data_IF_885261753842
#
_entry.id   IF_885261753842
#
_cell.length_a   1.000
_cell.length_b   1.000
_cell.length_c   1.000
_cell.angle_alpha   90.00
_cell.angle_beta   90.00
_cell.angle_gamma   90.00
#
_symmetry.space_group_name_H-M   'P 1'
#
loop_
_entity.id
_entity.type
_entity.pdbx_description
1 polymer ?
#
# COMPACT_ATOMS: atom_id res chain seq x y z
N UNK A 1 -16.80 29.99 -3.51
CA UNK A 1 -17.02 28.30 -2.10
C UNK A 1 -16.57 27.39 -3.13
N UNK A 2 -16.00 26.70 -2.28
CA UNK A 2 -15.09 25.38 -3.09
C UNK A 2 -16.05 24.10 -3.21
N UNK A 3 -16.34 23.73 -4.28
CA UNK A 3 -17.63 22.52 -4.14
C UNK A 3 -16.91 21.34 -3.64
N UNK A 4 -18.26 20.80 -2.92
CA UNK A 4 -18.18 18.91 -2.11
C UNK A 4 -17.62 18.60 -3.18
N UNK A 5 -16.87 17.64 -2.26
CA UNK A 5 -16.16 16.59 -2.75
C UNK A 5 -17.05 15.44 -3.21
N UNK A 6 -17.02 14.66 -4.02
CA UNK A 6 -17.76 13.56 -4.24
C UNK A 6 -18.45 12.24 -3.70
N UNK A 7 -19.09 11.74 -3.14
CA UNK A 7 -18.98 10.89 -2.63
C UNK A 7 -17.74 9.43 -2.49
N UNK A 8 -18.02 8.68 -3.90
CA UNK A 8 -16.90 8.06 -4.31
C UNK A 8 -15.45 8.35 -4.41
N UNK A 9 -15.15 9.77 -4.12
CA UNK A 9 -14.13 10.82 -4.18
C UNK A 9 -13.62 10.21 -2.79
N UNK A 10 -14.51 11.00 -1.96
CA UNK A 10 -14.31 10.89 -0.38
C UNK A 10 -14.17 9.21 0.51
N UNK A 11 -14.57 8.03 -0.53
CA UNK A 11 -14.17 7.21 0.29
C UNK A 11 -12.93 6.26 -0.24
N UNK A 12 -12.37 6.84 -1.71
CA UNK A 12 -11.08 6.37 -1.94
C UNK A 12 -10.16 7.25 -1.08
N UNK A 13 -10.12 8.21 -0.77
CA UNK A 13 -9.42 9.39 0.48
C UNK A 13 -9.33 8.15 1.59
N UNK A 14 -10.22 7.68 2.26
CA UNK A 14 -10.59 6.85 3.06
C UNK A 14 -9.99 5.64 3.04
N UNK A 15 -10.12 5.20 2.23
CA UNK A 15 -9.56 3.98 1.41
C UNK A 15 -7.63 3.86 1.70
N UNK A 16 -7.51 4.89 0.87
CA UNK A 16 -6.19 5.39 1.16
C UNK A 16 -5.26 5.43 2.23
N UNK A 17 -6.00 6.47 3.27
CA UNK A 17 -5.64 6.50 4.49
C UNK A 17 -5.68 5.07 5.56
N UNK A 18 -6.72 4.78 5.62
CA UNK A 18 -6.84 3.29 5.94
C UNK A 18 -5.48 2.01 5.55
N UNK A 19 -5.29 2.06 4.27
CA UNK A 19 -4.33 1.10 3.44
C UNK A 19 -2.83 1.26 3.93
N UNK A 20 -2.68 3.50 4.05
CA UNK A 20 -1.20 3.48 4.46
C UNK A 20 -1.04 3.11 5.97
N UNK A 21 -2.26 2.90 6.43
CA UNK A 21 -1.82 2.84 8.28
C UNK A 21 -2.11 1.26 8.20
N UNK A 22 -2.41 0.23 7.53
CA UNK A 22 -2.02 -1.13 7.70
C UNK A 22 -0.65 -1.27 7.44
N UNK A 23 -0.06 -0.73 6.53
CA UNK A 23 1.33 -0.88 5.83
C UNK A 23 2.14 -0.53 7.10
N UNK A 24 1.97 0.74 7.51
CA UNK A 24 3.04 1.26 8.64
C UNK A 24 2.88 0.30 9.84
N UNK A 25 1.43 -0.29 10.02
CA UNK A 25 1.85 -0.38 11.73
C UNK A 25 1.88 -1.61 11.20
N UNK A 26 1.54 -3.30 10.08
CA UNK A 26 2.58 -3.97 9.75
C UNK A 26 3.95 -3.89 9.90
N UNK A 27 4.24 -3.07 9.21
CA UNK A 27 5.90 -3.32 8.69
C UNK A 27 6.90 -2.63 10.08
N UNK A 28 6.33 -1.30 10.76
CA UNK A 28 6.94 -0.98 11.55
C UNK A 28 8.31 -0.12 12.02
N UNK A 29 9.13 -0.66 10.85
CA UNK A 29 10.57 -0.06 10.17
C UNK A 29 10.02 0.01 8.90
N UNK A 30 10.94 0.87 8.21
CA UNK A 30 11.79 0.37 6.86
C UNK A 30 11.70 -0.48 6.44
N UNK A 31 11.22 -1.44 5.44
CA UNK A 31 11.60 -2.45 4.63
C UNK A 31 12.91 -3.01 4.15
N UNK A 32 13.67 -1.54 3.87
CA UNK A 32 14.65 -1.82 2.83
C UNK A 32 16.03 -1.28 4.12
N UNK A 33 15.94 -0.88 5.51
CA UNK A 33 16.67 -0.77 6.19
C UNK A 33 16.50 -0.99 7.57
N UNK A 34 15.46 -1.03 8.12
CA UNK A 34 14.95 -1.30 9.25
C UNK A 34 14.90 -0.27 10.05
N UNK A 35 15.14 1.30 9.65
CA UNK A 35 15.14 2.68 10.38
C UNK A 35 13.71 3.17 10.64
N UNK A 36 13.33 3.63 11.75
CA UNK A 36 11.94 4.43 12.10
C UNK A 36 11.81 5.49 11.92
N UNK A 37 12.87 6.09 11.13
CA UNK A 37 12.62 7.63 10.63
C UNK A 37 11.83 7.76 9.24
N UNK A 38 10.93 8.89 10.03
CA UNK A 38 10.49 9.37 8.96
C UNK A 38 9.34 8.61 8.02
N UNK A 39 8.43 7.55 8.88
CA UNK A 39 8.24 6.51 7.90
C UNK A 39 7.09 6.76 6.99
N UNK A 40 6.60 6.18 5.63
CA UNK A 40 5.64 6.20 5.30
C UNK A 40 5.25 4.89 4.34
N UNK A 41 4.35 4.55 3.84
CA UNK A 41 3.83 3.71 3.25
C UNK A 41 3.70 4.11 1.73
N UNK A 42 4.73 3.02 0.96
CA UNK A 42 4.64 3.34 -0.46
C UNK A 42 3.67 2.06 -1.21
N UNK A 43 3.38 2.59 -2.71
CA UNK A 43 2.68 1.74 -3.32
C UNK A 43 4.02 1.09 -4.51
N UNK A 44 4.17 -0.50 -4.58
CA UNK A 44 5.24 -0.75 -5.48
C UNK A 44 4.81 -0.57 -6.77
N UNK A 45 3.58 -0.96 -7.01
CA UNK A 45 2.59 -0.21 -8.09
C UNK A 45 1.75 0.98 -8.12
N UNK A 46 1.99 1.89 -8.86
CA UNK A 46 1.15 3.23 -8.68
C UNK A 46 0.02 2.96 -8.26
N UNK A 47 -0.55 3.82 -7.55
CA UNK A 47 -2.10 3.78 -7.04
C UNK A 47 -3.10 4.20 -8.24
N UNK A 48 -2.49 4.71 -9.43
CA UNK A 48 -3.47 4.94 -10.65
C UNK A 48 -3.54 3.35 -11.28
N UNK A 49 -3.06 2.16 -11.15
CA UNK A 49 -3.81 0.90 -11.14
C UNK A 49 -4.24 0.76 -9.90
N UNK A 50 -6.06 0.76 -10.12
CA UNK A 50 -6.79 0.44 -9.25
C UNK A 50 -6.75 -1.30 -9.14
N UNK A 51 -6.59 -1.76 -9.93
CA UNK A 51 -6.67 -3.20 -9.45
C UNK A 51 -5.80 -3.69 -7.85
N UNK A 52 -4.66 -3.29 -7.92
CA UNK A 52 -3.66 -3.54 -6.44
C UNK A 52 -3.61 -2.20 -5.51
N UNK A 53 -4.14 -1.19 -6.41
CA UNK A 53 -4.41 0.20 -5.47
C UNK A 53 -4.42 -0.05 -3.73
N UNK A 54 -5.28 -0.60 -3.19
CA UNK A 54 -5.26 -1.33 -1.68
C UNK A 54 -5.46 -2.35 -1.45
N UNK A 55 -4.40 -3.22 -2.59
CA UNK A 55 -3.89 -4.32 -2.11
C UNK A 55 -2.46 -4.80 -0.97
N UNK A 56 -2.81 -4.85 0.07
CA UNK A 56 -1.64 -4.81 1.18
C UNK A 56 -0.18 -5.16 0.19
N UNK A 57 -0.33 -6.48 -0.25
CA UNK A 57 0.99 -6.86 -1.17
C UNK A 57 1.25 -5.92 -1.91
N UNK A 58 0.89 -4.47 -2.20
CA UNK A 58 1.15 -3.61 -2.89
C UNK A 58 2.02 -2.51 -2.25
N UNK A 59 1.76 -2.62 -1.05
CA UNK A 59 2.35 -1.42 -0.08
C UNK A 59 3.54 -2.34 0.63
N UNK A 60 4.59 -1.22 0.95
CA UNK A 60 6.22 -1.13 1.97
C UNK A 60 6.12 0.10 2.74
N UNK A 61 6.09 0.02 4.00
CA UNK A 61 6.49 0.94 4.38
C UNK A 61 7.95 1.26 4.45
N UNK A 62 8.83 2.29 4.03
CA UNK A 62 10.09 2.77 3.87
C UNK A 62 10.23 4.28 4.49
N UNK A 63 11.44 4.89 4.64
CA UNK A 63 11.81 5.72 5.50
C UNK A 63 11.70 6.78 4.06
N UNK A 64 11.94 8.19 4.76
CA UNK A 64 12.09 9.13 3.31
C UNK A 64 13.09 8.84 2.86
N UNK A 65 14.62 8.50 3.61
CA UNK A 65 15.51 8.19 2.53
C UNK A 65 15.62 7.15 1.36
N UNK A 66 15.10 6.37 1.61
CA UNK A 66 14.51 5.29 0.92
C UNK A 66 13.48 5.21 -0.09
N UNK A 67 12.48 6.18 0.52
CA UNK A 67 11.44 6.75 -0.68
C UNK A 67 11.67 7.36 -1.41
N UNK A 68 13.10 7.97 -1.21
CA UNK A 68 13.37 9.12 -2.50
C UNK A 68 14.15 8.67 -3.22
N UNK A 69 14.91 7.64 -3.19
CA UNK A 69 15.43 6.36 -3.82
C UNK A 69 14.44 6.33 -5.33
N UNK A 70 13.58 6.48 -4.91
CA UNK A 70 12.47 6.19 -6.34
C UNK A 70 12.69 7.12 -7.31
N UNK A 71 12.78 8.49 -6.65
CA UNK A 71 12.94 9.38 -7.33
C UNK A 71 14.56 9.83 -8.11
N UNK A 72 15.53 9.16 -7.00
CA UNK A 72 16.78 9.81 -7.21
C UNK A 72 17.56 8.72 -8.17
N UNK A 73 17.49 7.36 -7.94
CA UNK A 73 17.68 6.29 -8.86
C UNK A 73 16.67 5.06 -9.14
N UNK A 74 15.86 5.20 -9.95
CA UNK A 74 14.90 4.71 -10.47
C UNK A 74 15.15 2.98 -10.27
N UNK A 75 15.84 2.65 -11.14
CA UNK A 75 16.37 1.31 -11.23
C UNK A 75 17.03 0.58 -10.07
N UNK A 76 17.80 1.08 -9.05
CA UNK A 76 18.33 0.67 -7.79
C UNK A 76 16.79 0.71 -6.93
N UNK A 77 16.27 1.68 -7.12
CA UNK A 77 14.65 1.56 -6.38
C UNK A 77 14.07 -0.15 -6.37
N UNK A 78 13.93 -0.07 -7.98
CA UNK A 78 13.09 -1.17 -8.15
C UNK A 78 13.90 -2.75 -7.87
N UNK A 79 15.18 -2.98 -7.73
CA UNK A 79 16.27 -4.14 -7.59
C UNK A 79 15.50 -4.08 -6.16
N UNK A 80 16.11 -3.52 -4.96
CA UNK A 80 15.65 -3.21 -3.68
C UNK A 80 14.24 -3.39 -3.47
N UNK A 81 13.12 -3.34 -4.19
CA UNK A 81 11.83 -4.09 -4.35
C UNK A 81 11.57 -5.30 -4.29
N UNK A 82 12.63 -5.75 -5.79
CA UNK A 82 12.64 -7.21 -5.97
C UNK A 82 13.45 -7.95 -5.05
N UNK A 83 14.48 -7.61 -4.17
CA UNK A 83 15.37 -8.42 -2.95
C UNK A 83 14.15 -8.14 -1.37
N UNK A 84 13.16 -7.09 -1.85
CA UNK A 84 12.48 -7.18 -0.26
C UNK A 84 11.46 -8.24 -0.95
N UNK A 85 10.63 -8.14 -1.95
CA UNK A 85 9.59 -9.12 -1.78
C UNK A 85 9.75 -10.15 -2.80
N UNK A 86 10.82 -10.40 -3.39
CA UNK A 86 11.18 -11.78 -4.66
C UNK A 86 10.30 -11.17 -5.94
N UNK A 87 11.06 -11.60 -6.65
CA UNK A 87 10.66 -11.53 -8.50
C UNK A 87 9.60 -12.36 -8.26
N UNK A 88 9.22 -12.79 -7.96
CA UNK A 88 7.90 -13.70 -8.23
C UNK A 88 6.65 -13.02 -7.52
N UNK A 89 6.85 -12.26 -6.34
CA UNK A 89 5.94 -11.51 -6.16
C UNK A 89 5.49 -10.11 -6.62
N UNK A 90 6.60 -9.69 -7.43
CA UNK A 90 6.82 -8.30 -8.11
C UNK A 90 6.55 -8.80 -9.63
N UNK A 91 6.64 -9.71 -10.13
CA UNK A 91 5.93 -10.55 -11.51
C UNK A 91 4.23 -10.68 -11.37
N UNK A 92 4.29 -11.01 -10.24
CA UNK A 92 2.44 -11.39 -9.69
C UNK A 92 1.93 -10.26 -9.35
N UNK A 93 1.87 -9.21 -8.91
CA UNK A 93 1.92 -7.57 -8.47
C UNK A 93 1.88 -6.69 -10.27
N UNK A 94 2.97 -6.94 -10.85
CA UNK A 94 2.90 -6.27 -12.15
C UNK A 94 1.86 -7.04 -13.16
N UNK A 95 1.40 -8.30 -13.40
CA UNK A 95 0.37 -8.80 -14.13
C UNK A 95 -1.14 -8.11 -13.55
N UNK A 96 -1.15 -8.41 -12.02
CA UNK A 96 -2.54 -8.11 -11.15
C UNK A 96 -2.89 -6.53 -11.77
N UNK A 97 -1.70 -5.49 -11.99
CA UNK A 97 -1.42 -3.94 -12.00
C UNK A 97 -1.92 -3.50 -13.54
N UNK A 98 -2.14 -4.81 -14.13
CA UNK A 98 -2.63 -4.09 -15.72
C UNK A 98 -3.94 -4.71 -15.77
N UNK A 99 -4.57 -5.47 -15.32
CA UNK A 99 -6.18 -5.92 -14.87
C UNK A 99 -6.88 -4.22 -14.91
N UNK A 100 -8.42 -3.95 -15.57
CA UNK A 100 -9.23 -3.32 -15.51
C UNK A 100 -9.65 -3.14 -14.57
N UNK A 101 -9.81 -2.12 -13.68
CA UNK A 101 -11.18 -2.48 -12.97
C UNK A 101 -11.55 -0.94 -12.25
N UNK A 102 -13.09 -0.99 -11.80
CA UNK A 102 -14.14 0.26 -11.54
C UNK A 102 -14.30 -0.29 -10.74
N UNK A 103 -14.79 0.27 -9.98
CA UNK A 103 -14.56 0.24 -8.22
C UNK A 103 -16.21 1.37 -8.50
N UNK A 104 -16.87 0.48 -7.58
CA UNK A 104 -18.40 1.17 -7.60
C UNK A 104 -18.22 1.49 -6.12
N UNK A 105 -18.86 2.64 -5.45
CA UNK A 105 -19.37 2.86 -4.26
C UNK A 105 -19.54 1.91 -3.19
N UNK A 106 -20.08 0.84 -3.70
CA UNK A 106 -20.16 -0.27 -2.60
C UNK A 106 -18.78 -1.30 -2.18
N UNK A 107 -18.08 -1.21 -3.88
CA UNK A 107 -16.81 -1.96 -3.49
C UNK A 107 -15.67 -0.99 -2.83
N UNK A 108 -15.92 0.20 -2.70
CA UNK A 108 -15.47 0.63 -1.76
C UNK A 108 -15.40 0.79 -0.36
N UNK A 109 -17.03 0.88 -0.14
CA UNK A 109 -17.32 0.66 1.42
C UNK A 109 -16.66 -0.63 1.77
N UNK A 110 -16.85 -1.41 1.07
CA UNK A 110 -16.21 -2.95 1.89
C UNK A 110 -14.79 -2.82 1.36
N UNK A 111 -14.35 -2.76 0.75
CA UNK A 111 -12.65 -2.25 0.99
C UNK A 111 -12.39 -1.64 2.14
N UNK A 112 -12.83 -0.47 2.51
CA UNK A 112 -13.14 0.30 3.91
C UNK A 112 -13.18 -0.49 4.69
N UNK A 113 -13.90 -1.09 4.66
CA UNK A 113 -14.47 -1.80 6.04
C UNK A 113 -13.14 -3.34 6.05
N UNK A 114 -13.05 -3.88 5.05
CA UNK A 114 -12.02 -5.19 4.92
C UNK A 114 -10.50 -4.55 5.87
N UNK A 115 -10.25 -3.49 5.46
CA UNK A 115 -9.05 -2.31 5.64
C UNK A 115 -9.05 -1.87 6.81
N UNK A 116 -10.52 -1.79 7.33
CA UNK A 116 -10.82 -1.50 8.51
C UNK A 116 -10.08 -2.68 9.58
N UNK A 117 -10.79 -3.63 9.47
CA UNK A 117 -10.61 -4.83 10.32
C UNK A 117 -9.13 -5.92 10.35
N UNK A 118 -8.68 -5.31 8.94
CA UNK A 118 -7.27 -5.64 9.56
C UNK A 118 -6.40 -4.85 9.79
N UNK A 119 -6.93 -3.06 9.75
CA UNK A 119 -6.07 -2.40 10.54
C UNK A 119 -6.42 -2.85 12.70
N UNK A 120 -7.21 -3.58 12.34
CA UNK A 120 -7.64 -3.75 14.12
C UNK A 120 -6.58 -5.06 14.39
N UNK A 121 -6.75 -6.00 13.63
CA UNK A 121 -6.34 -7.44 13.75
C UNK A 121 -4.82 -7.37 14.26
N UNK A 122 -4.28 -6.19 12.64
CA UNK A 122 -2.60 -6.06 13.34
C UNK A 122 -2.62 -5.58 14.51
N UNK A 123 -3.17 -4.56 14.86
CA UNK A 123 -2.85 -3.61 16.05
C UNK A 123 -3.21 -4.48 17.10
N UNK A 124 -4.25 -5.47 17.49
CA UNK A 124 -4.50 -6.57 18.34
C UNK A 124 -3.08 -7.61 18.51
N UNK A 125 -2.46 -7.69 17.72
CA UNK A 125 -1.26 -8.70 17.42
C UNK A 125 -2.36 -9.73 17.15
N UNK A 126 -3.04 -10.29 16.19
CA UNK A 126 -3.47 -11.46 15.89
C UNK A 126 -3.25 -12.13 14.45
N UNK A 127 -2.18 -11.16 13.60
CA UNK A 127 -1.93 -11.24 12.71
C UNK A 127 -0.39 -10.79 12.55
N UNK A 128 0.17 -11.41 13.19
CA UNK A 128 1.68 -11.33 12.53
C UNK A 128 2.20 -12.42 11.63
N UNK A 129 1.84 -13.84 11.47
CA UNK A 129 2.25 -14.47 10.92
C UNK A 129 1.51 -14.93 9.18
N UNK A 130 0.76 -14.22 9.01
CA UNK A 130 -0.03 -14.47 7.99
C UNK A 130 -0.34 -12.94 7.01
N UNK A 131 -0.14 -11.87 7.34
CA UNK A 131 -0.49 -10.41 6.54
C UNK A 131 0.46 -10.82 5.23
N UNK A 132 0.36 -10.80 4.01
CA UNK A 132 0.63 -10.48 3.05
C UNK A 132 1.91 -9.55 2.90
N UNK A 133 2.69 -10.10 1.95
CA UNK A 133 4.62 -9.39 1.95
C UNK A 133 4.33 -8.34 0.74
#
# INVERSE_FOLDING_TARGET
MKKPIPKKKKLENECDKLWSQCIIARDRTCRGTNSSDRLSAHHIRSRTHRSTRWDLDNGLCLSWKVHFLQKANPERFQDLIINIIGDKKYQALKRKSLQVVDYTTADLEQIKQDLTNKLKDIKAGLDFDNIPF
#
